data_IF_924835484510
#
_entry.id   IF_924835484510
#
_cell.length_a   1.000
_cell.length_b   1.000
_cell.length_c   1.000
_cell.angle_alpha   90.00
_cell.angle_beta   90.00
_cell.angle_gamma   90.00
#
_symmetry.space_group_name_H-M   'P 1'
#
loop_
_entity.id
_entity.type
_entity.pdbx_description
1 polymer ?
#
# COMPACT_ATOMS: atom_id res chain seq x y z
N UNK A 1 2.79 -27.53 -4.75
CA UNK A 1 2.81 -26.18 -4.88
C UNK A 1 3.96 -25.56 -3.23
N UNK A 2 4.14 -24.24 -3.18
CA UNK A 2 5.33 -23.64 -2.42
C UNK A 2 4.23 -22.35 -1.71
N UNK A 3 4.73 -21.84 -0.42
CA UNK A 3 4.22 -21.15 0.36
C UNK A 3 4.74 -19.75 -0.02
N UNK A 4 4.61 -18.63 -0.51
CA UNK A 4 5.30 -17.52 -1.34
C UNK A 4 4.54 -16.13 0.07
N UNK A 5 5.80 -15.56 0.45
CA UNK A 5 5.30 -14.66 1.35
C UNK A 5 5.59 -13.05 0.13
N UNK A 6 4.45 -12.20 -0.03
CA UNK A 6 3.67 -11.38 -0.57
C UNK A 6 3.81 -9.83 0.10
N UNK A 7 4.20 -9.06 -0.30
CA UNK A 7 3.74 -7.68 0.16
C UNK A 7 3.08 -6.75 -0.98
N UNK A 8 2.09 -5.89 -0.47
CA UNK A 8 1.03 -5.20 -1.37
C UNK A 8 1.38 -3.69 -0.89
N UNK A 9 1.64 -3.51 -1.15
CA UNK A 9 1.93 -1.55 -1.04
C UNK A 9 1.00 -0.95 -1.71
N UNK A 10 -0.39 0.06 -0.83
CA UNK A 10 -1.26 1.16 -1.89
C UNK A 10 -1.39 2.34 -1.33
N UNK A 11 -0.88 3.12 -1.85
CA UNK A 11 -0.85 4.77 -2.07
C UNK A 11 -2.15 5.09 -2.91
N UNK A 12 -2.42 6.54 -2.08
CA UNK A 12 -3.53 7.10 -2.88
C UNK A 12 -2.58 7.87 -4.13
N UNK A 13 -3.37 7.89 -4.78
CA UNK A 13 -3.33 8.70 -6.37
C UNK A 13 -2.42 9.88 -5.79
N UNK A 14 -1.22 10.72 -6.54
CA UNK A 14 -0.63 11.92 -5.99
C UNK A 14 -2.02 12.85 -6.23
N UNK A 15 -2.37 12.72 -7.03
CA UNK A 15 -3.76 14.07 -7.39
C UNK A 15 -5.06 13.79 -6.51
N UNK A 16 -5.41 12.85 -5.21
CA UNK A 16 -6.36 12.41 -4.66
C UNK A 16 -6.43 12.97 -3.65
N UNK A 17 -6.50 14.25 -2.54
CA UNK A 17 -6.46 14.11 -1.58
C UNK A 17 -6.24 12.90 -0.40
N UNK A 18 -5.69 13.36 0.73
CA UNK A 18 -5.31 12.21 1.41
C UNK A 18 -5.62 12.95 3.07
N UNK A 19 -6.63 13.00 3.53
CA UNK A 19 -7.66 13.45 4.89
C UNK A 19 -6.64 12.58 6.03
N UNK A 20 -6.21 11.65 6.08
CA UNK A 20 -5.24 10.82 6.96
C UNK A 20 -4.08 11.51 7.19
N UNK A 21 -3.19 11.69 6.05
CA UNK A 21 -2.06 12.48 5.44
C UNK A 21 -2.08 13.86 5.98
N UNK A 22 -2.69 14.18 6.07
CA UNK A 22 -3.22 15.87 6.81
C UNK A 22 -3.51 16.23 7.56
N UNK A 23 -4.38 15.55 8.34
CA UNK A 23 -4.65 15.17 9.82
C UNK A 23 -3.48 14.67 10.45
N UNK A 24 -2.65 14.24 10.35
CA UNK A 24 -1.32 13.72 10.84
C UNK A 24 -0.09 14.96 10.75
N UNK A 25 -0.10 15.47 9.44
CA UNK A 25 0.78 16.75 9.30
C UNK A 25 0.48 17.91 9.76
N UNK A 26 -0.78 18.00 9.83
CA UNK A 26 -1.95 19.25 10.70
C UNK A 26 -0.77 19.27 12.46
N UNK A 27 -0.93 17.88 12.52
CA UNK A 27 -0.84 17.56 14.94
C UNK A 27 0.30 17.90 14.35
N UNK A 28 1.53 17.51 14.12
CA UNK A 28 3.04 17.49 14.51
C UNK A 28 3.40 18.91 14.70
N UNK A 29 3.35 19.84 14.07
CA UNK A 29 3.46 21.07 14.78
C UNK A 29 2.98 21.28 16.48
N UNK A 30 1.85 20.56 17.12
CA UNK A 30 1.88 21.19 18.04
C UNK A 30 2.02 19.91 19.34
N UNK A 31 2.81 19.12 18.61
CA UNK A 31 3.75 17.85 19.25
C UNK A 31 5.54 18.05 19.21
N UNK A 32 5.95 19.28 18.84
CA UNK A 32 6.77 19.82 18.98
C UNK A 32 7.90 19.21 17.82
N UNK A 33 7.39 18.97 16.81
CA UNK A 33 7.79 18.71 15.34
C UNK A 33 7.79 19.62 14.16
N UNK A 34 8.93 19.98 13.50
CA UNK A 34 8.94 20.43 12.63
C UNK A 34 7.96 20.03 11.46
N UNK A 35 6.77 21.01 10.55
CA UNK A 35 5.83 20.63 9.79
C UNK A 35 6.53 19.77 8.61
N UNK A 36 5.85 18.72 8.01
CA UNK A 36 6.46 18.24 7.27
C UNK A 36 6.10 18.49 6.03
N UNK A 37 6.93 18.51 5.10
CA UNK A 37 6.68 19.18 3.44
C UNK A 37 5.45 18.22 2.82
N UNK A 38 5.79 16.83 3.34
CA UNK A 38 4.95 16.02 1.96
C UNK A 38 4.88 14.47 3.50
N UNK A 39 3.44 14.38 3.44
CA UNK A 39 3.08 13.45 4.32
C UNK A 39 2.10 12.86 3.78
N UNK A 40 2.01 11.10 3.24
CA UNK A 40 0.93 10.61 2.58
C UNK A 40 1.08 9.60 3.36
N UNK A 41 -0.32 8.84 3.53
CA UNK A 41 -0.30 7.62 4.40
C UNK A 41 -1.31 6.34 3.23
N UNK A 42 -0.65 5.14 3.49
CA UNK A 42 -1.01 3.98 2.87
C UNK A 42 -0.94 2.71 3.44
N UNK A 43 -1.10 1.68 2.57
CA UNK A 43 -1.53 0.53 3.35
C UNK A 43 -0.11 -0.37 3.03
N UNK A 44 0.10 -1.33 3.84
CA UNK A 44 0.95 -2.23 3.56
C UNK A 44 0.48 -3.73 4.06
N UNK A 45 0.03 -4.64 3.35
CA UNK A 45 -0.44 -5.93 3.45
C UNK A 45 0.65 -6.89 2.94
N UNK A 46 0.59 -7.79 4.02
CA UNK A 46 1.51 -8.83 4.16
C UNK A 46 0.69 -10.18 4.19
N UNK A 47 0.97 -10.72 2.91
CA UNK A 47 0.20 -11.93 2.89
C UNK A 47 0.67 -13.25 2.52
N UNK A 48 0.56 -14.55 2.60
CA UNK A 48 1.48 -15.87 2.01
C UNK A 48 0.40 -16.02 1.65
N UNK A 49 0.80 -17.27 0.43
CA UNK A 49 -0.52 -17.77 -0.62
C UNK A 49 0.29 -19.42 -0.92
N UNK A 50 0.12 -19.87 -1.40
CA UNK A 50 0.05 -21.03 -2.28
C UNK A 50 0.08 -20.66 -3.64
N UNK A 51 1.71 -21.24 -4.15
CA UNK A 51 1.84 -21.08 -5.94
C UNK A 51 2.80 -21.70 -6.20
N UNK A 52 2.98 -22.33 -7.21
CA UNK A 52 3.84 -23.34 -8.05
C UNK A 52 5.02 -22.28 -8.16
N UNK A 53 5.28 -21.09 -8.19
CA UNK A 53 6.67 -20.31 -8.25
C UNK A 53 6.06 -19.26 -7.55
N UNK A 54 7.55 -18.30 -7.52
CA UNK A 54 7.25 -16.74 -7.20
C UNK A 54 6.64 -15.69 -8.14
N UNK A 55 6.54 -16.02 -9.69
CA UNK A 55 6.08 -15.48 -10.79
C UNK A 55 4.19 -15.54 -10.31
N UNK A 56 3.87 -16.84 -10.37
CA UNK A 56 2.32 -17.55 -9.90
C UNK A 56 2.21 -16.97 -8.99
N UNK A 57 2.77 -16.65 -7.86
CA UNK A 57 2.24 -16.04 -6.25
C UNK A 57 2.03 -14.40 -7.01
N UNK A 58 3.62 -13.90 -7.27
CA UNK A 58 2.89 -12.51 -7.49
C UNK A 58 1.84 -11.78 -8.64
N UNK A 59 1.90 -12.77 -9.73
CA UNK A 59 0.38 -12.86 -10.40
C UNK A 59 -0.74 -12.72 -9.89
N UNK A 60 -0.93 -13.68 -8.72
CA UNK A 60 -2.41 -13.88 -8.07
C UNK A 60 -2.23 -12.72 -7.17
N UNK A 61 -1.62 -12.26 -6.31
CA UNK A 61 -1.14 -10.94 -5.64
C UNK A 61 -1.72 -9.79 -5.86
N UNK A 62 -1.15 -9.51 -7.55
CA UNK A 62 -1.53 -8.79 -8.25
C UNK A 62 -3.47 -8.46 -8.75
N UNK A 63 -4.15 -9.42 -8.97
CA UNK A 63 -5.07 -9.51 -9.12
C UNK A 63 -6.20 -9.62 -7.84
N UNK A 64 -5.56 -9.70 -6.53
CA UNK A 64 -6.06 -9.55 -5.67
C UNK A 64 -5.48 -8.45 -5.11
N UNK A 65 -4.93 -7.23 -5.26
CA UNK A 65 -5.17 -6.43 -5.05
C UNK A 65 -5.83 -5.27 -5.53
N UNK A 66 -5.92 -5.48 -7.59
CA UNK A 66 -6.69 -4.95 -8.25
C UNK A 66 -8.43 -5.41 -8.06
N UNK A 67 -8.55 -6.35 -7.44
CA UNK A 67 -9.89 -6.66 -7.04
C UNK A 67 -10.53 -6.58 -5.87
N UNK A 68 -9.47 -6.29 -4.79
CA UNK A 68 -9.99 -6.18 -3.37
C UNK A 68 -9.39 -5.08 -2.30
N UNK A 69 -8.04 -5.61 -2.43
CA UNK A 69 -7.43 -5.01 -1.85
C UNK A 69 -6.74 -3.20 -1.87
N UNK A 70 -6.88 -2.89 -3.22
CA UNK A 70 -6.73 -1.56 -3.88
C UNK A 70 -7.96 -0.86 -4.28
N UNK A 71 -8.23 0.42 -4.32
CA UNK A 71 -9.09 1.15 -5.47
C UNK A 71 -8.61 1.33 -6.51
N UNK A 72 -8.62 0.84 -7.50
CA UNK A 72 -7.84 1.22 -8.85
C UNK A 72 -8.41 2.72 -9.23
N UNK A 73 -9.21 3.18 -9.04
CA UNK A 73 -9.48 4.28 -9.52
C UNK A 73 -8.72 5.64 -8.94
N UNK A 74 -8.85 5.54 -7.69
CA UNK A 74 -7.92 6.81 -6.28
C UNK A 74 -6.77 6.30 -5.99
N UNK A 75 -6.38 4.74 -5.94
CA UNK A 75 -5.21 4.30 -5.51
C UNK A 75 -4.38 3.31 -6.63
N UNK A 76 -3.03 3.65 -6.49
CA UNK A 76 -1.84 3.21 -6.75
C UNK A 76 -1.33 1.96 -5.95
N UNK A 77 -1.36 0.52 -6.82
CA UNK A 77 -0.40 -0.63 -5.49
C UNK A 77 0.68 -1.18 -6.17
N UNK A 78 1.53 -1.55 -5.29
CA UNK A 78 2.63 -2.31 -5.74
C UNK A 78 3.09 -3.82 -5.43
N UNK A 79 3.17 -4.78 -6.08
CA UNK A 79 3.31 -6.26 -5.32
C UNK A 79 4.64 -6.71 -5.69
N UNK A 80 5.50 -7.15 -4.36
CA UNK A 80 6.37 -7.54 -4.55
C UNK A 80 6.50 -8.94 -3.90
N UNK A 81 7.91 -9.93 -3.85
CA UNK A 81 7.94 -10.75 -2.67
C UNK A 81 8.46 -9.93 -1.46
N UNK A 82 8.65 -10.95 -0.51
CA UNK A 82 8.73 -9.79 1.00
C UNK A 82 10.41 -10.20 0.89
#
# INVERSE_FOLDING_TARGET
>A
MAVHAVVVDVMLKPEILDPQGSAVSNALPSLGFEPARSLRIGKHVELELEAEDEQAALAQAERMAETLLANPVIEDYSVRLA
#
